data_IF_045843282302
#
_entry.id   IF_045843282302
#
_cell.length_a   1.000
_cell.length_b   1.000
_cell.length_c   1.000
_cell.angle_alpha   90.00
_cell.angle_beta   90.00
_cell.angle_gamma   90.00
#
_symmetry.space_group_name_H-M   'P 1'
#
loop_
_entity.id
_entity.type
_entity.pdbx_description
1 polymer ?
#
# COMPACT_ATOMS: atom_id res chain seq x y z
N UNK A 1 16.62 -0.64 -1.00
CA UNK A 1 17.28 -0.76 -2.35
C UNK A 1 18.32 -1.91 -2.05
N UNK A 2 19.20 -1.85 -1.89
CA UNK A 2 20.31 -3.36 -1.68
C UNK A 2 19.68 -4.49 -1.58
N UNK A 3 19.08 -4.72 -0.84
CA UNK A 3 18.43 -6.06 -0.59
C UNK A 3 17.56 -7.38 -2.04
N UNK A 4 16.74 -6.09 -2.07
CA UNK A 4 16.02 -6.77 -3.19
C UNK A 4 16.63 -6.98 -4.58
N UNK A 5 17.87 -6.51 -4.98
CA UNK A 5 18.83 -6.25 -5.65
C UNK A 5 19.34 -7.18 -5.57
N UNK A 6 20.06 -7.61 -4.48
CA UNK A 6 20.39 -8.61 -4.57
C UNK A 6 19.93 -10.45 -4.22
N UNK A 7 18.92 -10.54 -3.84
CA UNK A 7 17.69 -11.19 -4.02
C UNK A 7 17.43 -11.68 -5.18
N UNK A 8 17.40 -10.48 -6.46
CA UNK A 8 16.81 -11.07 -7.36
C UNK A 8 18.03 -11.53 -8.53
N UNK A 9 19.34 -11.11 -8.14
CA UNK A 9 20.77 -11.40 -8.91
C UNK A 9 20.74 -13.10 -8.19
N UNK A 10 20.52 -13.62 -7.43
CA UNK A 10 20.36 -14.76 -7.35
C UNK A 10 19.59 -15.92 -8.44
N UNK A 11 18.86 -15.30 -9.09
CA UNK A 11 17.90 -16.19 -10.04
C UNK A 11 18.91 -16.28 -11.35
N UNK A 12 19.57 -15.36 -11.42
CA UNK A 12 20.87 -15.55 -12.62
C UNK A 12 21.63 -16.49 -12.55
N UNK A 13 22.21 -17.58 -11.08
CA UNK A 13 22.67 -18.89 -10.89
C UNK A 13 21.77 -19.66 -10.94
N UNK A 14 20.35 -19.92 -11.34
CA UNK A 14 19.08 -20.57 -11.80
C UNK A 14 19.15 -20.53 -13.01
N UNK A 15 19.73 -19.99 -13.99
CA UNK A 15 19.54 -19.47 -15.17
C UNK A 15 18.47 -19.02 -15.67
N UNK A 16 18.04 -17.98 -14.80
CA UNK A 16 16.66 -17.46 -14.84
C UNK A 16 16.60 -15.97 -15.08
N UNK A 17 17.24 -15.49 -15.92
CA UNK A 17 17.69 -14.07 -15.93
C UNK A 17 16.27 -13.45 -16.59
N UNK A 18 15.26 -14.34 -17.08
CA UNK A 18 13.99 -13.33 -17.08
C UNK A 18 13.16 -12.87 -15.45
N UNK A 19 13.51 -14.14 -14.51
CA UNK A 19 12.56 -13.52 -12.74
C UNK A 19 13.64 -12.78 -12.81
N UNK A 20 14.88 -12.63 -12.94
CA UNK A 20 16.08 -11.48 -12.48
C UNK A 20 15.05 -10.41 -12.61
N UNK A 21 14.81 -10.22 -14.21
CA UNK A 21 14.51 -8.72 -14.83
C UNK A 21 13.02 -8.27 -14.57
N UNK A 22 12.27 -9.39 -13.91
CA UNK A 22 10.79 -9.01 -13.32
C UNK A 22 10.52 -8.66 -12.12
N UNK A 23 11.46 -8.83 -11.22
CA UNK A 23 11.80 -9.02 -9.70
C UNK A 23 12.23 -7.54 -9.63
N UNK A 24 13.46 -7.40 -10.73
CA UNK A 24 14.18 -5.38 -10.36
C UNK A 24 12.81 -4.63 -10.86
N UNK A 25 12.51 -5.36 -12.23
CA UNK A 25 11.29 -4.18 -12.56
C UNK A 25 9.99 -3.48 -11.62
N UNK A 26 10.00 -4.58 -11.10
CA UNK A 26 8.94 -4.22 -10.14
C UNK A 26 8.86 -3.85 -8.67
N UNK A 27 10.53 -3.64 -8.28
CA UNK A 27 10.83 -2.94 -7.63
C UNK A 27 11.13 -1.43 -7.81
N UNK A 28 11.78 -1.56 -9.27
CA UNK A 28 12.02 -0.20 -9.94
C UNK A 28 11.05 0.33 -9.74
N UNK A 29 9.72 0.07 -10.22
CA UNK A 29 8.21 0.73 -10.33
C UNK A 29 7.79 1.08 -9.04
N UNK A 30 7.63 0.62 -8.17
CA UNK A 30 7.76 0.75 -6.63
C UNK A 30 8.07 1.54 -6.16
N UNK A 31 10.01 1.95 -6.18
CA UNK A 31 10.68 2.94 -5.63
C UNK A 31 10.57 4.56 -6.62
N UNK A 32 9.84 4.09 -7.58
CA UNK A 32 9.79 5.80 -8.23
C UNK A 32 8.36 6.10 -7.91
N UNK A 33 6.95 5.63 -7.55
CA UNK A 33 6.23 5.20 -7.38
C UNK A 33 6.07 5.73 -6.19
N UNK A 34 6.94 5.26 -5.26
CA UNK A 34 6.66 5.56 -3.81
C UNK A 34 7.07 7.21 -3.33
N UNK A 35 8.31 8.03 -4.15
CA UNK A 35 7.91 9.17 -3.85
C UNK A 35 7.13 10.26 -4.20
N UNK A 36 6.77 9.98 -5.25
CA UNK A 36 5.19 10.39 -5.40
C UNK A 36 4.10 10.41 -4.65
N UNK A 37 3.60 9.51 -3.92
CA UNK A 37 3.29 8.96 -2.79
C UNK A 37 3.51 9.89 -1.74
N UNK A 38 4.60 9.28 -1.31
CA UNK A 38 5.54 10.48 0.05
C UNK A 38 5.57 11.91 -0.24
N UNK A 39 5.25 12.54 -1.53
CA UNK A 39 5.23 13.96 -1.39
C UNK A 39 3.58 14.53 -1.40
N UNK A 40 2.90 13.40 -1.97
CA UNK A 40 1.64 13.72 -1.56
C UNK A 40 0.99 13.95 -0.04
N UNK A 41 1.38 12.67 1.04
CA UNK A 41 1.71 12.18 1.93
C UNK A 41 2.32 13.48 2.87
N UNK A 42 3.58 13.77 2.61
CA UNK A 42 4.19 14.68 3.76
C UNK A 42 3.37 16.13 3.45
N UNK A 43 3.45 17.04 2.17
CA UNK A 43 2.57 17.83 1.77
C UNK A 43 1.21 18.06 2.55
N UNK A 44 0.64 16.72 2.35
CA UNK A 44 -1.28 16.70 2.87
C UNK A 44 -0.97 16.85 5.00
N UNK A 45 0.01 16.04 5.10
CA UNK A 45 0.23 16.20 6.83
C UNK A 45 1.21 17.49 6.90
N UNK A 46 1.08 18.59 6.29
CA UNK A 46 1.80 19.77 6.38
C UNK A 46 0.81 20.46 6.47
N UNK A 47 -0.09 20.60 5.50
CA UNK A 47 -1.26 21.27 5.15
C UNK A 47 -2.62 21.10 6.29
N UNK A 48 -2.84 22.53 7.06
CA UNK A 48 -3.60 22.67 8.10
C UNK A 48 -5.20 22.62 7.85
N UNK A 49 -5.05 22.30 6.35
CA UNK A 49 -6.74 22.62 5.70
C UNK A 49 -7.00 21.31 5.21
N UNK A 50 -5.73 20.41 5.51
CA UNK A 50 -6.05 19.04 5.05
C UNK A 50 -7.19 18.20 6.10
N UNK A 51 -8.02 17.13 5.59
CA UNK A 51 -8.37 16.48 7.01
C UNK A 51 -7.63 15.14 6.97
N UNK A 52 -7.10 15.07 6.07
CA UNK A 52 -5.73 13.70 5.91
C UNK A 52 -5.41 13.42 4.72
N UNK A 53 -5.36 12.06 4.18
CA UNK A 53 -5.07 11.65 3.31
C UNK A 53 -5.42 10.31 2.64
N UNK A 54 -5.62 9.90 1.58
CA UNK A 54 -6.78 8.66 1.68
C UNK A 54 -5.80 8.10 0.65
N UNK A 55 -6.46 6.60 -0.28
CA UNK A 55 -5.77 6.49 -1.18
C UNK A 55 -6.54 5.72 -2.07
N UNK A 56 -5.99 6.14 -2.93
CA UNK A 56 -6.70 5.62 -4.51
C UNK A 56 -6.53 4.36 -5.53
N UNK A 57 -7.26 3.92 -5.79
CA UNK A 57 -7.47 2.68 -6.83
C UNK A 57 -8.00 2.07 -8.29
N UNK A 58 -7.28 1.79 -9.41
CA UNK A 58 -8.44 1.58 -9.96
C UNK A 58 -9.31 0.31 -10.15
N UNK A 59 -10.47 0.17 -10.02
CA UNK A 59 -11.39 -0.80 -10.36
C UNK A 59 -10.44 -2.33 -10.41
N UNK A 60 -9.31 -2.53 -11.13
CA UNK A 60 -8.08 -3.02 -11.84
C UNK A 60 -7.41 -3.24 -10.64
N UNK A 61 -7.36 -2.73 -9.46
CA UNK A 61 -6.38 -2.77 -8.53
C UNK A 61 -6.33 -4.53 -7.46
N UNK A 62 -5.59 -4.60 -6.81
CA UNK A 62 -5.86 -5.91 -6.23
C UNK A 62 -6.37 -5.28 -4.81
N UNK A 63 -6.83 -6.57 -4.29
CA UNK A 63 -7.82 -6.76 -2.82
C UNK A 63 -7.59 -5.76 -1.61
N UNK A 64 -5.94 -5.75 -1.74
CA UNK A 64 -5.65 -5.08 -1.09
C UNK A 64 -5.08 -3.57 -0.91
N UNK A 65 -5.56 -3.11 -2.31
CA UNK A 65 -5.47 -1.71 -2.25
C UNK A 65 -6.64 -1.17 -2.62
N UNK A 66 -7.93 -2.12 -2.78
CA UNK A 66 -9.31 -1.85 -2.92
C UNK A 66 -9.58 -1.51 -1.26
N UNK A 67 -9.18 -2.65 -0.52
CA UNK A 67 -9.26 -2.21 0.97
C UNK A 67 -8.65 -1.29 1.53
N UNK A 68 -7.27 -0.84 1.40
CA UNK A 68 -7.02 0.51 1.73
C UNK A 68 -7.58 2.08 1.24
N UNK A 69 -8.23 1.55 -0.12
CA UNK A 69 -8.93 3.18 -0.59
C UNK A 69 -10.24 3.59 -0.02
N UNK A 70 -10.63 2.63 0.55
CA UNK A 70 -11.48 3.23 1.33
C UNK A 70 -12.66 4.15 1.22
N UNK A 71 -13.90 4.25 0.61
CA UNK A 71 -14.42 5.32 0.37
C UNK A 71 -14.41 6.66 1.08
N UNK A 72 -13.30 7.41 0.54
CA UNK A 72 -13.82 8.43 0.79
C UNK A 72 -12.81 8.69 2.31
N UNK A 73 -11.98 7.76 3.04
CA UNK A 73 -12.03 7.33 4.27
C UNK A 73 -10.65 8.01 4.29
N UNK A 74 -10.11 8.73 5.37
CA UNK A 74 -9.02 9.46 5.20
C UNK A 74 -7.73 9.13 6.56
N UNK A 75 -6.72 8.88 6.15
CA UNK A 75 -5.30 8.54 7.26
C UNK A 75 -5.31 9.88 8.04
N UNK A 76 -5.81 9.96 9.21
CA UNK A 76 -5.41 11.46 10.16
C UNK A 76 -4.32 12.01 10.90
N UNK A 77 -3.74 10.27 11.42
CA UNK A 77 -2.65 10.51 12.03
C UNK A 77 -1.38 10.62 11.26
N UNK A 78 -0.38 11.43 12.05
CA UNK A 78 1.09 12.01 11.11
C UNK A 78 2.13 10.73 10.80
N UNK A 79 1.70 9.64 11.74
CA UNK A 79 2.29 8.19 11.50
C UNK A 79 2.21 7.55 10.60
N UNK A 80 1.07 7.69 10.23
CA UNK A 80 0.37 7.17 8.73
C UNK A 80 1.54 7.24 7.61
N UNK A 81 1.73 6.02 6.96
CA UNK A 81 3.07 5.60 6.04
C UNK A 81 2.25 5.68 5.09
N UNK A 82 2.85 5.49 3.70
CA UNK A 82 2.15 4.65 2.33
C UNK A 82 2.71 3.79 2.26
N UNK A 83 3.00 2.68 3.00
CA UNK A 83 3.35 0.99 2.42
C UNK A 83 3.18 0.48 1.24
N UNK A 84 3.69 -0.11 0.44
CA UNK A 84 3.23 -0.92 -1.06
C UNK A 84 3.77 -1.48 -0.97
N UNK A 85 3.51 -2.54 -1.66
CA UNK A 85 3.93 -3.58 -2.55
C UNK A 85 4.82 -3.65 -3.78
N UNK A 86 5.63 -4.54 -3.93
CA UNK A 86 5.87 -4.42 -5.63
C UNK A 86 4.64 -4.72 -6.79
N UNK A 87 4.57 -3.98 -8.14
CA UNK A 87 3.66 -4.03 -8.72
C UNK A 87 2.00 -3.17 -7.92
N UNK A 88 2.41 -2.54 -7.28
CA UNK A 88 1.11 -1.80 -6.55
C UNK A 88 1.13 -0.19 -7.78
N UNK A 89 0.11 -0.21 -8.46
CA UNK A 89 -0.43 0.39 -9.01
C UNK A 89 -1.32 2.19 -8.17
N UNK A 90 -1.30 1.43 -6.95
CA UNK A 90 -1.87 2.77 -6.01
C UNK A 90 -1.37 4.07 -5.93
N UNK A 91 -2.34 5.12 -5.56
CA UNK A 91 -2.25 6.62 -5.42
C UNK A 91 -2.18 6.92 -4.09
N UNK A 92 -1.34 8.28 -3.31
CA UNK A 92 -2.32 8.89 -2.29
C UNK A 92 -3.19 9.86 -3.10
N UNK A 93 -3.98 10.00 -1.85
CA UNK A 93 -4.39 11.62 -2.47
C UNK A 93 -4.94 12.17 -1.14
N UNK A 94 -4.63 13.79 -1.26
CA UNK A 94 -5.17 14.71 -0.31
C UNK A 94 -6.99 14.60 0.04
N UNK A 95 -7.23 14.75 1.45
CA UNK A 95 -8.56 15.28 1.24
C UNK A 95 -8.93 16.77 2.11
N UNK A 96 -9.34 17.82 1.64
CA UNK A 96 -9.78 18.42 2.27
C UNK A 96 -11.53 18.68 3.04
N UNK A 97 -12.09 18.03 3.07
CA UNK A 97 -13.30 17.48 3.49
C UNK A 97 -13.30 17.56 4.74
N UNK A 98 -13.63 18.25 5.71
CA UNK A 98 -13.47 17.98 6.82
C UNK A 98 -14.22 17.07 7.53
N UNK A 99 -15.51 16.74 7.05
CA UNK A 99 -16.06 15.72 7.42
C UNK A 99 -15.48 14.57 6.96
N UNK A 100 -14.85 14.17 6.05
CA UNK A 100 -14.29 12.87 5.83
C UNK A 100 -14.15 12.17 6.81
N UNK A 101 -14.52 10.40 6.86
CA UNK A 101 -14.05 9.54 7.44
C UNK A 101 -13.30 8.62 7.90
N UNK A 102 -12.51 8.65 9.06
CA UNK A 102 -11.62 8.22 9.11
C UNK A 102 -11.14 6.67 8.88
N UNK A 103 -10.24 6.41 8.75
CA UNK A 103 -9.94 4.87 8.11
C UNK A 103 -9.97 3.76 9.70
N UNK A 104 -10.60 2.79 8.82
CA UNK A 104 -10.76 1.75 10.51
C UNK A 104 -9.61 1.45 10.68
N UNK A 105 -9.07 1.33 12.31
CA UNK A 105 -7.62 0.43 12.64
C UNK A 105 -6.75 -0.66 11.87
N UNK A 106 -7.54 -1.50 11.11
CA UNK A 106 -7.05 -2.24 10.27
C UNK A 106 -6.33 -1.60 9.19
N UNK A 107 -6.54 -0.65 8.58
CA UNK A 107 -6.04 -0.17 7.03
C UNK A 107 -4.88 0.75 8.34
N UNK A 108 -4.82 1.25 9.45
CA UNK A 108 -3.26 1.82 10.23
C UNK A 108 -2.71 0.63 10.11
N UNK A 109 -2.90 -0.61 10.77
CA UNK A 109 -2.21 -1.80 11.25
C UNK A 109 -1.68 -2.22 9.47
N UNK A 110 -2.43 -2.51 8.31
CA UNK A 110 -1.85 -3.05 7.29
C UNK A 110 -1.04 -1.90 6.51
N UNK A 111 -0.79 -0.58 6.85
CA UNK A 111 -0.52 0.29 6.15
C UNK A 111 1.05 0.41 6.60
N UNK A 112 1.39 -0.77 7.92
CA UNK A 112 2.83 -0.77 8.07
C UNK A 112 3.89 -0.81 7.13
N UNK A 113 5.31 -0.59 7.45
CA UNK A 113 6.11 -1.38 7.22
C UNK A 113 7.00 -2.33 8.13
N UNK A 114 6.57 -3.87 7.15
CA UNK A 114 6.99 -4.70 7.68
C UNK A 114 8.24 -5.01 7.73
N UNK A 115 9.71 -4.50 7.02
CA UNK A 115 10.66 -4.80 6.66
C UNK A 115 11.52 -4.66 7.83
N UNK A 116 11.17 -4.19 8.93
CA UNK A 116 11.88 -4.40 10.41
C UNK A 116 11.24 -4.95 11.63
N UNK A 117 10.22 -6.10 10.66
CA UNK A 117 9.31 -6.85 11.96
C UNK A 117 10.44 -8.23 11.79
N UNK A 118 10.15 -9.11 13.07
CA UNK A 118 10.32 -10.27 12.74
C UNK A 118 9.91 -11.29 11.92
N UNK A 119 10.19 -12.32 11.46
CA UNK A 119 9.63 -13.45 10.64
C UNK A 119 8.22 -13.54 11.00
N UNK A 120 8.03 -13.81 12.77
CA UNK A 120 6.59 -14.34 12.97
C UNK A 120 5.60 -13.32 13.02
N UNK A 121 5.98 -11.78 13.48
CA UNK A 121 5.39 -11.14 13.49
C UNK A 121 4.89 -10.51 12.04
N UNK A 122 5.61 -10.61 11.07
CA UNK A 122 5.39 -10.08 9.59
C UNK A 122 4.35 -11.20 9.14
N UNK A 123 4.51 -12.84 9.31
CA UNK A 123 3.38 -13.78 9.40
C UNK A 123 1.90 -13.14 10.04
N UNK A 124 2.32 -13.12 11.24
CA UNK A 124 0.79 -12.77 12.17
C UNK A 124 0.50 -11.10 11.37
N UNK A 125 0.76 -9.83 10.44
CA UNK A 125 0.70 -8.77 9.88
C UNK A 125 0.24 -10.28 8.88
N UNK A 126 0.72 -10.34 7.83
CA UNK A 126 -0.08 -11.54 6.53
C UNK A 126 -1.48 -11.77 6.91
N UNK A 127 -1.51 -12.94 8.04
CA UNK A 127 -2.54 -12.94 8.07
C UNK A 127 -3.43 -12.36 8.83
N UNK A 128 -3.07 -11.73 9.72
CA UNK A 128 -4.58 -10.54 10.07
C UNK A 128 -5.00 -9.60 8.90
N UNK A 129 -4.06 -9.29 7.99
CA UNK A 129 -4.51 -8.36 6.56
C UNK A 129 -5.40 -9.23 5.44
N UNK A 130 -4.69 -10.71 5.49
CA UNK A 130 -5.58 -11.89 4.44
C UNK A 130 -7.10 -12.28 5.42
N UNK A 131 -7.00 -12.64 6.36
CA UNK A 131 -8.36 -12.74 7.61
C UNK A 131 -9.30 -11.30 7.18
N UNK A 132 -8.72 -10.14 7.17
CA UNK A 132 -9.62 -8.95 7.22
C UNK A 132 -10.00 -9.05 5.74
N UNK A 133 -9.55 -9.31 4.53
CA UNK A 133 -9.83 -8.89 3.25
C UNK A 133 -10.54 -9.90 3.03
N UNK A 134 -10.82 -12.00 3.59
CA UNK A 134 -11.61 -12.38 3.68
C UNK A 134 -12.82 -12.32 3.77
N UNK A 135 -12.83 -12.28 5.03
CA UNK A 135 -14.60 -11.41 5.63
C UNK A 135 -14.86 -10.28 5.11
N UNK A 136 -14.07 -9.56 4.49
CA UNK A 136 -15.20 -8.27 3.88
C UNK A 136 -15.27 -8.34 2.59
N UNK A 137 -14.83 -9.71 1.68
CA UNK A 137 -14.95 -10.02 0.49
C UNK A 137 -15.91 -9.24 -0.29
N UNK A 138 -17.54 -9.37 -0.10
CA UNK A 138 -18.46 -8.42 -0.69
C UNK A 138 -18.63 -7.18 -0.46
N UNK A 139 -17.77 -6.84 0.22
CA UNK A 139 -17.76 -4.85 0.49
C UNK A 139 -16.51 -4.73 -0.27
N UNK A 140 -15.57 -5.43 -0.64
CA UNK A 140 -14.49 -4.62 -1.29
C UNK A 140 -15.10 -5.01 -3.14
N UNK A 141 -15.47 -6.21 -3.01
CA UNK A 141 -16.21 -5.94 -4.33
C UNK A 141 -17.22 -5.09 -5.14
N UNK A 142 -18.44 -4.86 -3.80
CA UNK A 142 -19.33 -3.52 -4.19
C UNK A 142 -18.77 -2.37 -3.88
N UNK A 143 -17.47 -2.04 -3.16
CA UNK A 143 -16.42 -0.96 -3.48
C UNK A 143 -15.25 -0.80 -4.80
N UNK A 144 -15.51 -1.92 -5.45
CA UNK A 144 -14.51 -2.15 -6.65
C UNK A 144 -15.57 -1.60 -7.91
N UNK A 145 -16.68 -1.88 -7.56
CA UNK A 145 -17.77 -1.91 -8.77
C UNK A 145 -18.16 -0.58 -8.73
N UNK A 146 -18.33 0.18 -7.79
CA UNK A 146 -18.16 1.75 -7.35
C UNK A 146 -17.22 2.98 -7.85
N UNK A 147 -15.95 2.10 -8.53
CA UNK A 147 -14.45 3.12 -8.49
C UNK A 147 -14.57 3.49 -9.99
#
# INVERSE_FOLDING_TARGET
MSGTVRFAAGQLWADNAAGTLALVQAAMSRYILDRGRDTIVDNTVADRRAAGWQRFTSPTGCDFCVMLSMRGAVYKESTAMFASHDNCSCSARPSWDRDAPEVPAIAYVASQKTSNMSESAQEQHRERVAVWIQQNRDQLDEFRAAL
#
